data_IF_706487355494
#
_entry.id   IF_706487355494
#
_cell.length_a   1.000
_cell.length_b   1.000
_cell.length_c   1.000
_cell.angle_alpha   90.00
_cell.angle_beta   90.00
_cell.angle_gamma   90.00
#
_symmetry.space_group_name_H-M   'P 1'
#
loop_
_entity.id
_entity.type
_entity.pdbx_description
1 polymer ?
#
# COMPACT_ATOMS: atom_id res chain seq x y z
N UNK A 1 -38.17 -40.07 -4.78
CA UNK A 1 -38.81 -38.65 -4.52
C UNK A 1 -37.48 -38.09 -3.86
N UNK A 2 -37.05 -36.99 -5.10
CA UNK A 2 -35.70 -36.24 -4.28
C UNK A 2 -36.51 -34.99 -5.02
N UNK A 3 -36.02 -34.07 -3.97
CA UNK A 3 -36.74 -32.90 -3.48
C UNK A 3 -35.34 -31.75 -3.72
N UNK A 4 -34.92 -31.30 -4.97
CA UNK A 4 -34.66 -30.27 -5.59
C UNK A 4 -34.70 -28.73 -5.18
N UNK A 5 -33.83 -28.17 -4.03
CA UNK A 5 -34.41 -27.14 -3.60
C UNK A 5 -33.68 -26.43 -4.72
N UNK A 6 -34.11 -25.55 -5.68
CA UNK A 6 -33.91 -24.45 -6.42
C UNK A 6 -33.46 -23.51 -5.30
N UNK A 7 -31.96 -22.82 -5.24
CA UNK A 7 -31.59 -21.77 -4.62
C UNK A 7 -31.65 -20.54 -6.05
N UNK A 8 -32.71 -19.53 -5.47
CA UNK A 8 -33.07 -18.41 -6.18
C UNK A 8 -31.65 -17.55 -5.26
N UNK A 9 -30.96 -17.46 -6.30
CA UNK A 9 -29.95 -15.93 -5.76
C UNK A 9 -30.35 -15.10 -7.14
N UNK A 10 -31.18 -14.65 -6.29
CA UNK A 10 -31.46 -13.11 -6.44
C UNK A 10 -30.37 -12.13 -7.06
N UNK A 11 -29.56 -12.48 -7.92
CA UNK A 11 -28.60 -11.73 -8.67
C UNK A 11 -29.21 -9.75 -8.68
N UNK A 12 -28.73 -9.49 -7.36
CA UNK A 12 -29.11 -8.00 -7.77
C UNK A 12 -28.19 -7.37 -8.15
N UNK A 13 -29.19 -6.68 -9.06
CA UNK A 13 -28.32 -5.76 -10.32
C UNK A 13 -27.56 -4.56 -9.55
N UNK A 14 -26.31 -4.63 -9.44
CA UNK A 14 -25.44 -3.36 -8.88
C UNK A 14 -25.91 -2.41 -9.33
N UNK A 15 -26.13 -1.03 -9.66
CA UNK A 15 -26.19 -0.02 -10.02
C UNK A 15 -24.91 0.56 -9.86
N UNK A 16 -24.68 1.25 -11.26
CA UNK A 16 -22.86 1.72 -11.20
C UNK A 16 -23.45 2.87 -10.52
N UNK A 17 -23.00 3.42 -9.78
CA UNK A 17 -22.71 5.22 -8.88
C UNK A 17 -21.82 5.88 -8.85
N UNK A 18 -22.20 7.42 -9.87
CA UNK A 18 -21.06 8.35 -9.55
C UNK A 18 -21.42 9.37 -8.92
N UNK A 19 -20.67 10.33 -8.82
CA UNK A 19 -20.75 11.51 -7.72
C UNK A 19 -20.76 12.47 -9.21
N UNK A 20 -20.24 12.33 -10.49
CA UNK A 20 -19.76 13.83 -11.39
C UNK A 20 -20.97 13.22 -12.29
N UNK A 21 -21.32 14.08 -13.41
CA UNK A 21 -22.09 13.79 -14.40
C UNK A 21 -21.61 15.65 -15.49
N UNK A 22 -21.62 15.11 -16.52
CA UNK A 22 -22.28 16.55 -17.40
C UNK A 22 -23.55 16.95 -17.44
N UNK A 23 -23.76 17.91 -17.65
CA UNK A 23 -25.13 18.71 -18.41
C UNK A 23 -25.07 19.05 -19.99
N UNK A 24 -26.39 19.84 -20.22
CA UNK A 24 -26.20 19.61 -22.04
C UNK A 24 -25.77 20.55 -22.01
N UNK A 25 -24.86 21.92 -21.50
CA UNK A 25 -23.58 22.70 -21.41
C UNK A 25 -22.50 22.05 -21.62
N UNK A 26 -22.13 20.73 -21.18
CA UNK A 26 -21.45 20.09 -20.95
C UNK A 26 -20.12 20.92 -19.61
N UNK A 27 -21.57 21.21 -18.67
CA UNK A 27 -20.21 21.73 -17.16
C UNK A 27 -21.04 20.89 -16.50
N UNK A 28 -19.77 20.56 -15.80
CA UNK A 28 -19.14 19.63 -14.40
C UNK A 28 -20.74 19.90 -13.26
N UNK A 29 -21.21 19.33 -13.20
CA UNK A 29 -22.44 18.88 -12.24
C UNK A 29 -22.21 17.81 -11.34
N UNK A 30 -21.36 18.06 -9.85
CA UNK A 30 -21.25 17.36 -8.86
C UNK A 30 -22.39 17.14 -7.76
N UNK A 31 -22.88 16.01 -7.59
CA UNK A 31 -23.80 14.83 -7.01
C UNK A 31 -24.11 15.27 -5.25
N UNK A 32 -22.97 15.55 -5.06
CA UNK A 32 -21.96 15.99 -3.56
C UNK A 32 -22.46 17.58 -3.83
N UNK A 33 -23.10 18.24 -4.56
CA UNK A 33 -23.49 19.91 -4.07
C UNK A 33 -24.98 19.70 -4.09
N UNK A 34 -25.38 20.74 -3.71
CA UNK A 34 -26.54 21.75 -3.14
C UNK A 34 -27.32 21.74 -4.28
N UNK A 35 -27.27 22.13 -5.27
CA UNK A 35 -27.89 23.01 -6.76
C UNK A 35 -27.78 21.92 -7.90
N UNK A 36 -28.03 20.98 -7.81
CA UNK A 36 -28.02 19.87 -8.84
C UNK A 36 -29.90 19.29 -8.51
N UNK A 37 -30.31 19.60 -10.02
CA UNK A 37 -31.57 19.57 -10.23
C UNK A 37 -32.34 18.17 -10.89
N UNK A 38 -33.40 17.50 -10.41
CA UNK A 38 -33.91 16.39 -10.64
C UNK A 38 -34.09 16.48 -12.27
N UNK A 39 -34.56 17.88 -12.87
CA UNK A 39 -35.18 17.76 -13.76
C UNK A 39 -34.13 18.40 -15.08
N UNK A 40 -33.09 18.35 -14.59
CA UNK A 40 -32.06 18.52 -16.05
C UNK A 40 -31.93 17.05 -16.42
N UNK A 41 -31.41 17.41 -17.84
CA UNK A 41 -30.43 16.08 -18.44
C UNK A 41 -28.87 15.79 -18.24
N UNK A 42 -28.88 14.73 -17.98
CA UNK A 42 -26.82 14.57 -17.29
C UNK A 42 -26.47 13.59 -18.64
N UNK A 43 -25.56 13.69 -18.33
CA UNK A 43 -24.68 12.56 -19.22
C UNK A 43 -23.27 12.39 -18.83
N UNK A 44 -22.99 10.92 -18.77
CA UNK A 44 -21.65 10.36 -18.18
C UNK A 44 -20.22 10.84 -18.69
N UNK A 45 -19.69 11.22 -17.77
CA UNK A 45 -18.32 12.06 -18.34
C UNK A 45 -17.41 10.87 -19.47
N UNK A 46 -17.79 10.00 -19.30
CA UNK A 46 -16.93 8.89 -19.66
C UNK A 46 -17.40 8.39 -21.29
N UNK A 47 -18.43 8.07 -21.22
CA UNK A 47 -19.40 7.24 -22.44
C UNK A 47 -20.51 8.24 -23.10
N UNK A 48 -20.90 9.19 -22.68
CA UNK A 48 -21.65 10.10 -23.13
C UNK A 48 -23.05 10.16 -23.04
N UNK A 49 -23.28 8.70 -22.36
CA UNK A 49 -24.62 8.45 -22.14
C UNK A 49 -25.48 9.16 -21.37
N UNK A 50 -26.88 8.79 -21.39
CA UNK A 50 -27.54 9.90 -20.29
C UNK A 50 -27.27 9.01 -18.86
N UNK A 51 -27.43 10.11 -18.04
CA UNK A 51 -27.48 9.21 -16.22
C UNK A 51 -28.68 10.07 -15.46
N UNK A 52 -28.70 9.52 -14.58
CA UNK A 52 -30.13 10.10 -13.94
C UNK A 52 -29.88 10.56 -12.22
N UNK A 53 -30.07 11.76 -11.81
CA UNK A 53 -29.61 12.66 -10.67
C UNK A 53 -30.92 11.58 -9.55
N UNK A 54 -30.06 11.22 -8.90
CA UNK A 54 -30.98 10.08 -7.49
C UNK A 54 -30.70 10.83 -6.44
N UNK A 55 -31.56 11.56 -5.95
CA UNK A 55 -31.64 12.17 -4.46
C UNK A 55 -33.20 11.80 -3.35
N UNK A 56 -32.39 11.41 -1.97
CA UNK A 56 -33.80 11.14 -1.88
C UNK A 56 -32.81 10.99 0.31
N UNK A 57 -33.92 10.81 1.26
CA UNK A 57 -33.58 11.27 2.50
C UNK A 57 -32.73 9.96 3.31
N UNK A 58 -32.55 8.28 2.37
CA UNK A 58 -31.85 7.25 2.87
C UNK A 58 -30.96 7.45 2.00
N UNK A 59 -31.13 7.75 0.77
CA UNK A 59 -30.00 7.68 -0.36
C UNK A 59 -29.26 8.51 -0.50
N UNK A 60 -27.64 8.24 -0.28
CA UNK A 60 -26.60 9.26 -0.78
C UNK A 60 -27.16 9.73 -2.26
N UNK A 61 -26.75 11.15 -2.20
CA UNK A 61 -27.31 12.28 -3.80
C UNK A 61 -25.84 11.40 -4.58
N UNK A 62 -26.01 10.88 -5.99
CA UNK A 62 -25.32 10.30 -7.21
C UNK A 62 -26.00 10.30 -8.21
N UNK A 63 -25.13 10.01 -9.31
CA UNK A 63 -25.68 10.15 -10.97
C UNK A 63 -25.62 8.00 -11.03
N UNK A 64 -26.89 7.86 -11.94
CA UNK A 64 -26.84 6.44 -12.20
C UNK A 64 -27.03 6.41 -13.48
N UNK A 65 -26.72 5.33 -14.44
CA UNK A 65 -26.93 4.73 -15.91
C UNK A 65 -28.12 4.61 -15.41
N UNK A 66 -29.09 4.66 -16.64
CA UNK A 66 -30.16 4.00 -17.18
C UNK A 66 -30.22 2.98 -17.19
N UNK A 67 -31.22 1.70 -17.28
CA UNK A 67 -31.12 0.29 -17.33
C UNK A 67 -30.44 0.32 -18.75
N UNK A 68 -29.56 -0.75 -19.49
CA UNK A 68 -29.06 -1.54 -20.34
C UNK A 68 -28.09 -0.59 -20.73
N UNK A 69 -26.90 0.40 -20.30
CA UNK A 69 -26.31 1.40 -20.71
C UNK A 69 -25.11 0.15 -21.33
N UNK A 70 -24.42 0.36 -22.53
CA UNK A 70 -23.21 -0.04 -23.26
C UNK A 70 -22.28 0.61 -22.52
N UNK A 71 -22.13 1.53 -21.08
CA UNK A 71 -20.57 1.89 -20.37
C UNK A 71 -19.74 1.09 -19.75
N UNK A 72 -18.97 0.25 -20.45
CA UNK A 72 -17.98 -1.02 -20.15
C UNK A 72 -16.85 -0.38 -19.26
N UNK A 73 -16.72 1.48 -19.18
CA UNK A 73 -15.65 1.29 -18.78
C UNK A 73 -15.48 0.70 -17.29
N UNK A 74 -14.30 0.15 -17.76
CA UNK A 74 -13.39 -0.57 -16.34
C UNK A 74 -12.89 0.44 -15.29
N UNK A 75 -13.20 1.54 -15.77
CA UNK A 75 -12.51 2.70 -14.03
C UNK A 75 -13.98 3.07 -13.64
N UNK A 76 -15.50 2.65 -13.87
CA UNK A 76 -16.59 2.65 -12.47
C UNK A 76 -16.55 0.93 -12.39
N UNK A 77 -15.73 0.58 -12.07
CA UNK A 77 -15.61 -1.24 -11.63
C UNK A 77 -16.95 -0.67 -9.97
N UNK A 78 -17.65 -0.97 -9.81
CA UNK A 78 -18.57 -1.29 -9.02
C UNK A 78 -17.88 -1.17 -7.02
N UNK A 79 -18.01 0.09 -7.13
CA UNK A 79 -17.29 0.83 -5.68
C UNK A 79 -18.39 0.36 -4.77
N UNK A 80 -17.90 -0.12 -3.15
CA UNK A 80 -18.82 -0.92 -2.03
C UNK A 80 -19.74 0.48 -1.87
N UNK A 81 -20.76 0.37 -0.54
CA UNK A 81 -20.55 1.81 -0.08
C UNK A 81 -19.46 2.78 0.15
N UNK A 82 -18.95 1.69 1.47
CA UNK A 82 -17.59 1.89 1.97
C UNK A 82 -16.95 2.92 1.02
N UNK A 83 -16.24 2.28 0.00
CA UNK A 83 -15.52 3.34 -0.84
C UNK A 83 -15.80 4.47 -1.24
N UNK A 84 -17.48 4.98 -1.60
CA UNK A 84 -18.06 6.14 -1.97
C UNK A 84 -18.06 7.09 -0.41
N UNK A 85 -18.40 6.47 0.24
CA UNK A 85 -18.42 6.63 1.64
C UNK A 85 -17.43 7.87 1.72
N UNK A 86 -15.72 7.04 1.55
CA UNK A 86 -14.26 7.66 1.86
C UNK A 86 -14.03 8.61 0.66
N UNK A 87 -15.12 8.65 -0.64
CA UNK A 87 -14.50 9.65 -1.05
C UNK A 87 -15.12 10.93 -1.30
N UNK A 88 -16.65 11.09 -0.54
CA UNK A 88 -17.65 12.06 -0.08
C UNK A 88 -16.45 12.83 1.27
N UNK A 89 -16.21 11.79 2.16
CA UNK A 89 -15.63 12.14 3.68
C UNK A 89 -14.52 13.22 3.22
N UNK A 90 -13.26 12.36 1.93
CA UNK A 90 -12.13 12.98 1.37
C UNK A 90 -12.15 14.21 1.16
N UNK A 91 -13.27 14.20 -0.25
CA UNK A 91 -13.58 15.36 -1.04
C UNK A 91 -13.93 16.33 0.13
N UNK A 92 -15.22 15.99 1.42
CA UNK A 92 -15.38 17.63 2.31
C UNK A 92 -14.48 17.69 3.21
N UNK A 93 -13.50 17.41 3.26
CA UNK A 93 -12.73 16.90 3.82
C UNK A 93 -11.43 18.56 3.43
N UNK A 94 -10.97 17.87 1.89
CA UNK A 94 -9.99 18.93 1.18
C UNK A 94 -10.46 19.97 1.04
N UNK A 95 -12.30 20.19 0.61
CA UNK A 95 -13.04 21.01 0.04
C UNK A 95 -12.81 22.40 1.15
N UNK A 96 -12.09 21.65 2.72
CA UNK A 96 -12.69 22.63 3.48
C UNK A 96 -11.30 23.36 3.71
N UNK A 97 -10.40 22.99 2.68
CA UNK A 97 -8.89 23.66 2.77
C UNK A 97 -8.48 24.27 1.52
N UNK A 98 -9.12 23.17 0.91
CA UNK A 98 -8.82 23.60 -0.76
C UNK A 98 -10.21 24.77 -1.64
N UNK A 99 -9.89 25.41 -2.29
CA UNK A 99 -11.06 26.18 -3.20
C UNK A 99 -11.16 25.37 -4.21
N UNK A 100 -10.36 24.95 -4.83
CA UNK A 100 -10.70 23.67 -6.35
C UNK A 100 -10.24 22.77 -6.13
N UNK A 101 -11.18 21.92 -5.66
CA UNK A 101 -11.38 20.53 -5.54
C UNK A 101 -12.52 19.88 -6.05
N UNK A 102 -11.94 18.59 -7.08
CA UNK A 102 -13.23 18.09 -8.11
C UNK A 102 -13.00 16.08 -6.92
N UNK A 103 -14.45 15.71 -7.11
CA UNK A 103 -14.35 14.21 -6.85
C UNK A 103 -14.24 13.36 -8.00
N UNK A 104 -14.06 12.41 -8.48
CA UNK A 104 -14.11 11.64 -9.88
C UNK A 104 -13.93 12.34 -10.97
N UNK A 105 -12.37 13.37 -10.72
CA UNK A 105 -12.08 13.98 -12.15
C UNK A 105 -11.36 13.20 -13.15
N UNK A 106 -11.83 13.56 -14.43
CA UNK A 106 -11.78 12.54 -15.05
C UNK A 106 -11.09 13.47 -16.11
N UNK A 107 -9.66 12.68 -16.21
CA UNK A 107 -8.67 13.43 -17.26
C UNK A 107 -8.13 12.37 -18.49
N UNK A 108 -7.46 12.54 -19.92
CA UNK A 108 -7.12 11.83 -20.82
C UNK A 108 -5.50 10.93 -20.19
N UNK A 109 -5.15 10.15 -20.46
CA UNK A 109 -3.96 9.95 -20.41
C UNK A 109 -3.63 9.43 -21.94
N UNK A 110 -2.42 10.23 -22.83
CA UNK A 110 -2.13 10.20 -23.86
C UNK A 110 -3.16 10.67 -25.36
N UNK A 111 -3.89 10.13 -26.39
CA UNK A 111 -4.96 9.91 -27.70
C UNK A 111 -6.05 9.35 -26.79
N UNK A 112 -6.23 7.89 -26.18
CA UNK A 112 -7.36 7.36 -26.34
C UNK A 112 -7.55 6.64 -24.85
N UNK A 113 -6.96 7.06 -23.70
CA UNK A 113 -7.36 6.63 -22.62
C UNK A 113 -7.99 7.22 -21.28
N UNK A 114 -8.78 6.77 -20.98
CA UNK A 114 -9.04 7.96 -19.85
C UNK A 114 -9.07 7.20 -18.26
N UNK A 115 -8.50 8.05 -17.36
CA UNK A 115 -8.72 8.17 -16.16
C UNK A 115 -9.72 8.50 -15.30
N UNK A 116 -9.99 8.14 -14.29
CA UNK A 116 -10.63 9.07 -13.14
C UNK A 116 -10.22 8.72 -12.50
N UNK A 117 -9.73 10.52 -11.21
CA UNK A 117 -8.98 10.46 -9.97
C UNK A 117 -10.50 10.27 -8.95
N UNK A 118 -10.04 9.65 -7.78
CA UNK A 118 -11.23 9.53 -6.96
C UNK A 118 -11.47 10.97 -6.07
N UNK A 119 -9.82 11.73 -6.00
CA UNK A 119 -10.09 13.37 -5.71
C UNK A 119 -8.85 13.65 -6.38
N UNK A 120 -8.90 15.05 -6.69
CA UNK A 120 -8.09 15.74 -7.47
C UNK A 120 -8.25 17.44 -6.81
N UNK A 121 -6.99 18.18 -6.50
CA UNK A 121 -6.78 19.27 -6.29
C UNK A 121 -6.25 20.00 -6.98
N UNK A 122 -7.24 20.63 -7.70
CA UNK A 122 -6.77 21.58 -9.27
C UNK A 122 -5.40 22.64 -8.72
N UNK A 123 -5.76 23.28 -7.32
CA UNK A 123 -4.57 24.17 -7.16
C UNK A 123 -3.09 23.91 -6.72
N UNK A 124 -2.85 22.74 -6.78
CA UNK A 124 -1.71 21.77 -6.17
C UNK A 124 -1.24 20.76 -7.47
N UNK A 125 -2.51 20.37 -8.71
CA UNK A 125 -2.09 19.61 -9.76
C UNK A 125 -1.82 17.99 -8.73
N UNK A 126 -2.80 17.68 -7.69
CA UNK A 126 -2.33 16.42 -6.98
C UNK A 126 -3.89 15.49 -6.80
N UNK A 127 -3.84 14.50 -7.18
CA UNK A 127 -4.84 13.67 -7.20
C UNK A 127 -4.55 12.72 -6.09
N UNK A 128 -5.60 11.85 -5.50
CA UNK A 128 -6.02 11.16 -4.40
C UNK A 128 -6.54 9.68 -4.92
N UNK A 129 -5.59 8.44 -4.58
CA UNK A 129 -6.69 7.40 -4.80
C UNK A 129 -6.73 6.88 -3.38
N UNK A 130 -7.67 6.24 -3.05
CA UNK A 130 -8.51 5.46 -2.00
C UNK A 130 -8.43 4.44 -2.45
N UNK A 131 -7.93 3.23 -1.88
CA UNK A 131 -7.49 2.16 -2.24
C UNK A 131 -7.95 1.29 -0.74
N UNK A 132 -9.08 0.53 -1.19
CA UNK A 132 -9.67 -0.60 0.32
C UNK A 132 -10.10 -2.08 -0.58
N UNK A 133 -9.54 -2.08 -2.01
CA UNK A 133 -9.39 -3.21 -2.17
C UNK A 133 -8.51 -3.70 -2.73
N UNK A 134 -8.08 -5.16 -2.74
CA UNK A 134 -6.37 -5.77 -3.10
C UNK A 134 -6.65 -5.75 -4.63
N UNK A 135 -6.01 -4.91 -5.14
CA UNK A 135 -5.79 -5.25 -6.64
C UNK A 135 -4.55 -5.56 -7.39
N UNK A 136 -4.16 -6.03 -8.60
CA UNK A 136 -2.91 -6.52 -9.12
C UNK A 136 -1.95 -5.33 -9.52
N UNK A 137 -0.55 -5.39 -8.37
CA UNK A 137 0.12 -4.50 -8.60
C UNK A 137 0.66 -3.95 -9.97
N UNK A 138 0.54 -4.58 -10.96
CA UNK A 138 0.72 -4.22 -12.36
C UNK A 138 -0.81 -3.22 -12.54
N UNK A 139 -1.86 -3.46 -12.02
CA UNK A 139 -3.08 -2.41 -12.16
C UNK A 139 -2.61 -0.94 -11.60
N UNK A 140 -1.71 -1.04 -10.83
CA UNK A 140 -1.29 -0.04 -9.56
C UNK A 140 -0.62 0.98 -10.42
N UNK A 141 0.49 0.37 -10.90
CA UNK A 141 1.34 0.55 -11.75
C UNK A 141 1.06 1.54 -12.74
N UNK A 142 -0.11 0.49 -14.00
CA UNK A 142 -0.60 1.04 -14.94
C UNK A 142 -1.09 2.56 -14.45
N UNK A 143 -2.23 2.65 -13.72
CA UNK A 143 -2.86 3.72 -13.18
C UNK A 143 -1.38 4.75 -12.70
N UNK A 144 -0.98 4.28 -11.52
CA UNK A 144 0.06 5.87 -11.54
C UNK A 144 0.98 6.15 -12.75
N UNK A 145 1.57 5.19 -13.66
CA UNK A 145 1.95 6.30 -15.37
C UNK A 145 1.14 6.42 -15.49
N UNK A 146 -0.73 6.57 -15.60
CA UNK A 146 -1.36 7.33 -16.29
C UNK A 146 -0.98 8.76 -15.67
N UNK A 147 -1.32 9.12 -14.53
CA UNK A 147 -1.11 10.09 -13.50
C UNK A 147 -0.03 10.89 -14.12
N UNK A 148 1.74 10.36 -14.04
CA UNK A 148 2.41 10.88 -14.31
C UNK A 148 2.93 11.37 -15.97
N UNK A 149 2.02 10.46 -16.64
CA UNK A 149 1.86 10.68 -18.37
C UNK A 149 1.16 11.95 -18.28
N UNK A 150 -0.14 12.28 -17.52
CA UNK A 150 -0.83 13.24 -17.15
C UNK A 150 0.14 14.99 -16.57
N UNK A 151 1.11 14.27 -16.42
CA UNK A 151 2.03 15.81 -15.15
C UNK A 151 0.94 15.60 -13.87
N UNK A 152 0.35 14.42 -13.50
CA UNK A 152 -0.85 14.94 -11.96
C UNK A 152 0.32 13.78 -10.87
N UNK A 153 0.36 14.35 -10.22
CA UNK A 153 0.95 13.88 -8.54
C UNK A 153 0.05 13.39 -7.77
N UNK A 154 0.26 11.91 -7.85
CA UNK A 154 -0.41 11.20 -7.56
C UNK A 154 -0.10 10.65 -6.03
N UNK A 155 -1.52 10.22 -5.12
CA UNK A 155 -1.07 9.79 -4.18
C UNK A 155 -2.05 9.00 -3.43
N UNK A 156 -1.47 7.78 -3.46
CA UNK A 156 -2.01 6.55 -3.04
C UNK A 156 -2.67 6.52 -1.52
N UNK A 157 -3.65 6.68 -0.85
CA UNK A 157 -4.62 6.43 0.44
C UNK A 157 -4.83 5.02 0.41
N UNK A 158 -4.59 4.34 1.46
CA UNK A 158 -4.39 2.74 2.12
C UNK A 158 -5.66 2.75 3.06
N UNK A 159 -6.55 2.18 3.15
CA UNK A 159 -7.89 1.83 4.12
C UNK A 159 -7.10 1.41 5.40
N UNK A 160 -7.06 2.13 6.45
CA UNK A 160 -6.26 1.83 7.47
C UNK A 160 -7.10 0.64 8.05
N UNK A 161 -8.05 1.14 8.31
CA UNK A 161 -8.97 -0.06 9.38
C UNK A 161 -9.24 -1.38 8.60
N UNK A 162 -8.76 -1.49 7.01
CA UNK A 162 -8.78 -2.77 6.44
C UNK A 162 -7.84 -3.52 6.97
N UNK A 163 -6.50 -2.97 6.14
CA UNK A 163 -5.85 -3.11 6.25
C UNK A 163 -4.34 -2.95 7.49
N UNK A 164 -4.52 -2.43 8.35
CA UNK A 164 -3.40 -2.36 9.68
C UNK A 164 -4.59 -3.46 10.60
N UNK A 165 -3.51 -3.87 11.27
CA UNK A 165 -4.14 -4.27 12.85
C UNK A 165 -3.22 -3.75 13.11
N UNK A 166 -3.34 -3.29 14.87
CA UNK A 166 -2.54 -2.91 15.94
C UNK A 166 -2.77 -4.07 16.63
N UNK A 167 -1.74 -4.28 17.31
CA UNK A 167 -1.66 -5.20 17.95
C UNK A 167 -1.67 -4.74 19.69
N UNK A 168 -0.20 -3.53 19.74
CA UNK A 168 -0.52 -3.26 20.87
C UNK A 168 0.27 -1.50 20.85
N UNK A 169 -0.26 -0.55 22.04
CA UNK A 169 0.54 0.51 21.76
C UNK A 169 0.65 1.34 23.17
N UNK A 170 1.56 1.84 23.35
CA UNK A 170 2.17 2.65 24.36
C UNK A 170 2.94 3.73 23.92
N UNK A 171 2.60 4.24 24.55
CA UNK A 171 3.39 6.17 24.36
C UNK A 171 3.58 6.49 23.26
N UNK A 172 2.61 6.55 22.24
CA UNK A 172 2.62 7.07 21.15
C UNK A 172 3.23 6.41 19.88
N UNK A 173 3.74 5.33 20.53
CA UNK A 173 4.79 3.88 19.62
C UNK A 173 3.46 2.60 19.57
N UNK A 174 2.90 2.31 18.22
CA UNK A 174 2.08 1.08 18.15
C UNK A 174 2.82 0.01 17.44
N UNK A 175 2.46 -1.03 17.84
CA UNK A 175 3.07 -2.62 17.19
C UNK A 175 1.75 -2.99 16.70
N UNK A 176 2.35 -2.76 14.94
CA UNK A 176 1.11 -3.68 14.27
C UNK A 176 1.53 -4.76 13.20
N UNK A 177 0.54 -5.22 12.67
CA UNK A 177 0.53 -6.27 11.20
C UNK A 177 0.03 -5.67 10.22
N UNK A 178 0.70 -5.42 9.10
CA UNK A 178 -0.14 -4.74 8.05
C UNK A 178 -0.36 -5.68 6.85
N UNK A 179 -1.26 -5.84 6.19
CA UNK A 179 -1.89 -6.84 5.22
C UNK A 179 -0.56 -6.73 3.98
N UNK A 180 -0.30 -7.66 3.45
CA UNK A 180 0.10 -8.09 2.85
C UNK A 180 0.24 -7.00 0.96
N UNK A 181 -0.84 -6.53 0.59
CA UNK A 181 -1.03 -5.59 -0.26
C UNK A 181 -0.56 -3.92 0.22
N UNK A 182 -0.23 -3.72 1.24
CA UNK A 182 0.77 -2.63 2.11
C UNK A 182 1.97 -3.21 1.26
N UNK A 183 2.24 -3.58 0.65
CA UNK A 183 3.84 -3.61 0.50
C UNK A 183 3.83 -2.31 -0.90
N UNK A 184 3.15 -2.68 -1.57
CA UNK A 184 2.80 -1.83 -2.53
C UNK A 184 2.74 -0.61 -2.80
N UNK A 185 3.07 -0.08 -1.74
CA UNK A 185 2.67 1.38 -1.03
C UNK A 185 3.75 2.26 -0.07
N UNK A 186 4.75 1.29 0.16
CA UNK A 186 5.73 1.71 0.93
C UNK A 186 6.67 2.67 0.04
N UNK A 187 6.96 3.76 1.00
CA UNK A 187 7.82 4.69 0.65
C UNK A 187 9.22 4.40 1.36
N UNK A 188 10.57 5.00 0.29
CA UNK A 188 11.42 4.58 0.95
C UNK A 188 12.09 5.84 0.72
N UNK A 189 12.49 6.99 1.68
CA UNK A 189 13.04 8.32 1.35
C UNK A 189 13.82 8.60 2.97
N UNK A 190 15.53 8.99 2.45
CA UNK A 190 16.25 9.26 3.80
C UNK A 190 16.57 8.13 4.59
N UNK A 191 16.40 6.97 4.30
CA UNK A 191 16.38 5.52 5.20
C UNK A 191 15.00 5.79 5.95
N UNK A 192 14.01 6.32 5.70
CA UNK A 192 12.86 6.13 6.40
C UNK A 192 11.80 5.11 5.79
N UNK A 193 11.32 4.48 5.97
CA UNK A 193 10.54 3.96 5.62
C UNK A 193 8.35 4.02 6.40
N UNK A 194 7.82 4.64 5.29
CA UNK A 194 6.37 4.95 5.52
C UNK A 194 5.50 4.67 4.71
N UNK A 195 4.12 4.99 4.52
CA UNK A 195 3.08 5.31 3.61
C UNK A 195 2.09 5.96 4.03
N UNK A 196 0.70 6.08 3.16
CA UNK A 196 -0.05 7.13 3.77
C UNK A 196 -1.12 6.45 3.47
N UNK A 197 -2.47 6.92 4.65
CA UNK A 197 -3.40 6.27 4.96
C UNK A 197 -4.57 7.12 5.54
N UNK A 198 -5.84 6.97 5.16
CA UNK A 198 -7.17 7.28 5.11
C UNK A 198 -7.78 6.47 6.85
N UNK A 199 -7.84 6.53 7.30
CA UNK A 199 -8.85 6.20 8.90
C UNK A 199 -10.47 6.31 8.37
N UNK A 200 -10.72 5.61 7.58
CA UNK A 200 -12.61 5.79 7.23
C UNK A 200 -13.33 5.48 8.67
N UNK A 201 -13.11 5.29 10.02
CA UNK A 201 -13.74 5.57 11.11
C UNK A 201 -13.51 6.98 11.93
N UNK A 202 -12.16 6.99 12.02
CA UNK A 202 -12.13 8.86 12.58
C UNK A 202 -12.03 9.92 11.34
N UNK A 203 -12.05 9.22 10.04
CA UNK A 203 -12.25 10.66 8.92
C UNK A 203 -10.85 11.27 9.42
N UNK A 204 -9.41 10.55 9.47
CA UNK A 204 -8.36 11.18 9.35
C UNK A 204 -7.21 11.02 8.39
N UNK A 205 -6.66 11.55 7.61
CA UNK A 205 -5.35 11.29 6.77
C UNK A 205 -4.19 11.32 7.80
N UNK A 206 -3.38 10.08 7.53
CA UNK A 206 -2.78 9.65 8.06
C UNK A 206 -1.06 8.90 7.54
N UNK A 207 0.30 9.34 8.29
CA UNK A 207 1.23 8.73 7.69
C UNK A 207 1.65 7.70 8.97
N UNK A 208 1.51 6.48 8.53
CA UNK A 208 2.40 5.12 9.10
C UNK A 208 4.44 5.54 8.85
N UNK A 209 4.56 5.91 9.62
CA UNK A 209 6.46 5.43 9.91
C UNK A 209 6.70 4.40 10.24
N UNK A 210 7.35 3.27 9.61
CA UNK A 210 7.49 2.06 10.00
C UNK A 210 9.23 1.48 10.61
N UNK A 211 9.43 0.75 11.31
CA UNK A 211 10.81 0.38 11.55
C UNK A 211 10.46 -1.33 11.60
N UNK A 212 11.30 -2.55 11.45
CA UNK A 212 11.86 -3.47 11.90
C UNK A 212 10.98 -4.09 13.08
N UNK A 213 10.79 -4.61 13.48
CA UNK A 213 9.69 -5.42 14.23
C UNK A 213 10.37 -6.53 15.50
N UNK A 214 9.87 -7.85 14.43
CA UNK A 214 10.40 -8.92 14.68
C UNK A 214 10.37 -9.75 13.39
N UNK A 215 10.91 -11.43 13.25
CA UNK A 215 10.90 -11.72 12.27
C UNK A 215 9.71 -12.40 11.81
N UNK A 216 8.77 -11.89 12.20
CA UNK A 216 7.26 -11.73 11.81
C UNK A 216 7.32 -11.34 10.09
N UNK A 217 6.74 -11.65 8.89
CA UNK A 217 7.01 -10.53 7.89
C UNK A 217 5.90 -9.69 8.62
N UNK A 218 5.78 -8.55 8.29
CA UNK A 218 4.57 -7.25 8.02
C UNK A 218 4.58 -7.12 9.41
N UNK A 219 5.13 -7.18 10.53
CA UNK A 219 5.35 -7.02 11.92
C UNK A 219 6.27 -6.09 11.79
N UNK A 220 5.71 -4.41 12.54
CA UNK A 220 6.17 -3.32 12.44
C UNK A 220 5.87 -2.68 13.56
N UNK A 221 7.03 -1.96 13.96
CA UNK A 221 7.09 -0.80 15.35
C UNK A 221 6.09 0.34 14.07
N UNK A 222 5.52 1.16 14.65
CA UNK A 222 4.97 2.34 14.12
C UNK A 222 4.72 3.91 14.62
N UNK A 223 4.92 4.59 14.18
CA UNK A 223 4.05 6.14 14.91
C UNK A 223 3.66 6.48 13.59
N UNK A 224 2.25 6.49 13.94
CA UNK A 224 0.92 6.99 13.47
C UNK A 224 0.72 8.98 13.73
N UNK A 225 0.76 9.60 12.37
CA UNK A 225 0.38 10.94 12.60
C UNK A 225 -0.34 11.37 11.56
N UNK A 226 -1.37 12.43 12.60
CA UNK A 226 -2.36 12.72 11.43
C UNK A 226 -1.72 14.08 10.84
N UNK A 227 -2.28 14.51 9.23
CA UNK A 227 -1.22 14.99 8.59
C UNK A 227 -2.07 16.07 8.03
N UNK A 228 -1.60 17.43 8.15
CA UNK A 228 -1.94 18.80 7.40
C UNK A 228 -1.76 18.67 5.64
N UNK A 229 -2.88 18.36 4.90
CA UNK A 229 -2.59 18.61 3.58
C UNK A 229 -1.11 19.61 3.06
N UNK A 230 -1.33 20.32 3.59
CA UNK A 230 -0.16 21.61 3.13
C UNK A 230 1.06 21.13 3.47
N UNK A 231 1.87 19.61 3.61
CA UNK A 231 2.52 19.18 4.68
C UNK A 231 2.84 18.19 3.43
N UNK A 232 1.75 17.58 2.05
CA UNK A 232 2.03 16.63 1.02
C UNK A 232 2.96 17.19 0.29
N UNK A 233 3.06 18.63 0.14
CA UNK A 233 3.58 19.14 -1.46
C UNK A 233 5.15 18.40 -2.08
N UNK A 234 5.59 17.74 -0.97
CA UNK A 234 7.12 16.98 -1.26
C UNK A 234 7.25 15.61 0.35
N UNK A 235 7.89 14.95 -0.13
CA UNK A 235 8.09 13.70 1.13
C UNK A 235 8.67 14.59 2.07
N UNK A 236 9.87 15.42 1.39
CA UNK A 236 11.01 16.29 2.14
C UNK A 236 10.42 17.31 2.95
N UNK A 237 8.45 17.41 3.38
CA UNK A 237 8.45 18.21 4.37
C UNK A 237 7.45 17.77 5.01
N UNK A 238 7.91 16.17 5.34
CA UNK A 238 7.17 15.48 6.33
C UNK A 238 8.03 14.97 7.88
N UNK A 239 7.80 15.67 8.85
CA UNK A 239 7.66 15.09 9.87
C UNK A 239 8.49 13.98 10.34
N UNK A 240 8.97 13.14 9.26
CA UNK A 240 9.68 12.20 9.76
C UNK A 240 10.55 11.70 11.18
N UNK A 241 10.30 11.39 12.11
CA UNK A 241 11.40 10.65 13.16
C UNK A 241 12.87 10.56 12.86
N UNK A 242 13.87 11.14 13.28
CA UNK A 242 14.84 10.94 12.88
C UNK A 242 15.78 9.40 13.90
N UNK A 243 14.80 9.28 14.97
CA UNK A 243 15.11 8.40 15.78
C UNK A 243 15.04 6.69 15.17
N UNK A 244 15.94 5.86 15.18
CA UNK A 244 15.47 4.18 15.16
C UNK A 244 15.23 3.49 16.51
N UNK A 245 13.63 3.33 15.32
CA UNK A 245 12.68 2.42 16.56
C UNK A 245 12.85 0.93 16.09
N UNK A 246 13.85 0.48 15.13
CA UNK A 246 13.99 -1.09 14.86
C UNK A 246 14.40 -1.87 16.53
N UNK A 247 13.53 -2.82 16.71
CA UNK A 247 13.23 -3.91 17.80
C UNK A 247 15.10 -4.55 17.67
N UNK A 248 15.47 -4.48 18.67
CA UNK A 248 16.36 -5.44 19.05
C UNK A 248 15.67 -7.13 19.13
N UNK A 249 16.09 -7.95 18.27
CA UNK A 249 16.01 -9.56 18.97
C UNK A 249 16.68 -10.04 19.56
N UNK A 250 16.53 -10.51 20.27
CA UNK A 250 17.28 -11.65 21.52
C UNK A 250 17.09 -12.95 21.06
N UNK A 251 18.15 -13.71 21.52
CA UNK A 251 18.25 -15.24 21.28
C UNK A 251 17.11 -16.13 21.23
N UNK A 252 16.33 -15.76 22.36
CA UNK A 252 15.00 -16.66 22.37
C UNK A 252 13.82 -16.38 21.05
N UNK A 253 13.81 -15.02 20.78
CA UNK A 253 13.15 -14.74 19.83
C UNK A 253 13.30 -15.34 18.56
N UNK A 254 14.84 -15.70 18.16
CA UNK A 254 15.19 -16.33 16.93
C UNK A 254 15.16 -17.66 16.79
N UNK A 255 15.32 -18.30 18.27
CA UNK A 255 14.69 -19.99 18.56
C UNK A 255 12.95 -20.78 18.55
N UNK A 256 12.23 -19.42 18.87
CA UNK A 256 10.99 -19.04 18.72
C UNK A 256 10.45 -19.24 17.37
N UNK A 257 11.62 -18.48 16.62
CA UNK A 257 10.74 -18.17 15.06
C UNK A 257 11.44 -20.13 14.66
N UNK A 258 12.41 -19.92 14.57
CA UNK A 258 13.03 -21.71 14.09
C UNK A 258 11.95 -22.93 14.55
N UNK A 259 11.92 -22.44 15.85
CA UNK A 259 10.84 -23.47 16.26
C UNK A 259 9.53 -23.13 15.62
N UNK A 260 8.70 -22.19 15.13
CA UNK A 260 7.64 -21.98 14.70
C UNK A 260 8.02 -22.91 12.51
N UNK A 261 9.30 -22.50 12.01
CA UNK A 261 9.25 -23.06 11.10
C UNK A 261 9.19 -24.39 11.18
N UNK A 262 9.83 -25.46 12.16
CA UNK A 262 9.77 -26.77 12.14
C UNK A 262 8.69 -27.05 12.42
N UNK A 263 7.84 -26.51 13.09
CA UNK A 263 6.14 -26.58 13.31
C UNK A 263 5.57 -26.84 11.77
N UNK A 264 5.78 -25.88 11.50
CA UNK A 264 4.40 -25.98 10.37
C UNK A 264 5.34 -25.75 8.87
N UNK A 265 6.19 -26.47 8.90
CA UNK A 265 7.33 -26.90 7.29
C UNK A 265 8.35 -27.91 8.19
N UNK A 266 8.28 -28.80 8.08
CA UNK A 266 9.54 -29.69 7.91
C UNK A 266 10.89 -30.32 7.19
N UNK A 267 10.08 -29.28 5.63
CA UNK A 267 10.31 -30.38 4.45
C UNK A 267 11.67 -29.54 4.16
N UNK A 268 12.84 -30.06 3.27
CA UNK A 268 13.70 -29.78 2.72
C UNK A 268 13.69 -28.41 1.93
N UNK A 269 12.24 -27.68 1.55
CA UNK A 269 11.31 -26.72 0.65
C UNK A 269 11.62 -25.18 1.69
N UNK A 270 11.52 -25.53 3.10
CA UNK A 270 11.83 -24.58 4.34
C UNK A 270 13.64 -24.19 4.17
N UNK A 271 13.73 -22.93 3.73
CA UNK A 271 14.60 -22.65 3.34
C UNK A 271 15.65 -22.06 4.58
N UNK A 272 15.06 -22.04 5.47
CA UNK A 272 15.50 -21.33 6.59
C UNK A 272 15.55 -22.97 7.38
N UNK A 273 15.29 -23.65 7.61
CA UNK A 273 15.95 -24.84 8.13
C UNK A 273 16.98 -25.90 7.38
N UNK A 274 16.61 -25.74 6.13
CA UNK A 274 17.76 -26.72 5.15
C UNK A 274 19.00 -25.44 5.31
N UNK A 275 19.17 -24.17 5.45
CA UNK A 275 20.07 -23.31 5.80
C UNK A 275 20.68 -23.66 7.03
N UNK A 276 20.62 -23.81 8.21
CA UNK A 276 20.82 -24.42 9.09
C UNK A 276 21.15 -26.32 9.43
N UNK A 277 20.33 -26.63 8.41
CA UNK A 277 20.79 -28.35 8.40
C UNK A 277 22.27 -28.28 7.42
N UNK A 278 22.35 -27.37 6.47
CA UNK A 278 23.26 -27.68 5.28
C UNK A 278 25.01 -26.94 5.59
N UNK A 279 24.95 -25.88 6.73
CA UNK A 279 26.03 -25.24 7.30
C UNK A 279 26.23 -25.96 8.89
N UNK A 280 25.38 -27.09 9.45
CA UNK A 280 25.54 -28.12 10.58
C UNK A 280 25.80 -26.92 11.76
N UNK A 281 24.99 -25.31 11.56
CA UNK A 281 24.40 -25.05 12.63
C UNK A 281 23.55 -25.68 13.67
N UNK A 282 24.52 -25.76 14.69
CA UNK A 282 23.09 -25.80 16.26
C UNK A 282 22.19 -24.87 16.31
N UNK A 283 20.72 -25.80 16.21
CA UNK A 283 19.67 -24.35 16.63
C UNK A 283 19.80 -24.38 18.05
N UNK A 284 20.70 -24.53 18.94
CA UNK A 284 21.20 -23.78 20.28
C UNK A 284 22.29 -23.60 20.63
N UNK A 285 23.01 -23.06 19.29
CA UNK A 285 23.76 -22.18 19.45
C UNK A 285 24.43 -21.34 17.95
N UNK A 286 23.43 -20.81 17.47
CA UNK A 286 22.91 -19.81 16.25
C UNK A 286 24.08 -19.10 16.81
N UNK A 287 24.70 -18.78 15.80
CA UNK A 287 25.82 -17.42 15.26
C UNK A 287 25.22 -15.90 16.12
N UNK A 288 25.87 -15.18 16.83
CA UNK A 288 25.10 -13.89 17.56
C UNK A 288 25.11 -12.83 16.08
N UNK A 289 25.70 -12.82 14.80
CA UNK A 289 25.88 -12.06 14.01
C UNK A 289 24.77 -12.72 12.85
N UNK A 290 24.04 -13.88 13.27
CA UNK A 290 22.40 -14.34 12.93
C UNK A 290 21.39 -13.83 13.47
N UNK A 291 20.40 -13.29 12.76
CA UNK A 291 19.12 -12.50 13.62
C UNK A 291 19.96 -10.90 13.68
N UNK A 292 20.49 -10.38 13.59
CA UNK A 292 20.53 -8.75 13.90
C UNK A 292 19.83 -8.31 13.22
N UNK A 293 18.69 -7.65 13.77
CA UNK A 293 17.11 -6.92 12.84
C UNK A 293 17.84 -5.37 12.46
N UNK A 294 17.62 -5.07 11.41
CA UNK A 294 17.74 -4.03 10.50
C UNK A 294 16.50 -3.11 9.84
N UNK A 295 16.86 -1.95 9.91
CA UNK A 295 15.46 -0.72 9.58
C UNK A 295 15.10 -1.70 8.21
N UNK A 296 15.58 -1.47 7.02
CA UNK A 296 15.79 -1.92 6.02
C UNK A 296 14.58 -3.72 5.74
N UNK A 297 14.99 -4.39 6.95
CA UNK A 297 14.30 -5.56 6.47
C UNK A 297 12.88 -5.75 6.21
N UNK A 298 12.22 -4.70 6.45
CA UNK A 298 10.58 -4.41 6.16
C UNK A 298 10.26 -4.16 5.01
N UNK A 299 11.51 -3.99 3.83
CA UNK A 299 11.82 -3.83 2.59
C UNK A 299 11.86 -4.94 2.22
N UNK A 300 12.05 -5.79 2.59
CA UNK A 300 12.67 -7.29 2.14
C UNK A 300 11.67 -8.23 2.40
N UNK A 301 11.47 -8.92 1.21
CA UNK A 301 10.84 -10.46 1.17
C UNK A 301 11.75 -11.51 1.63
N UNK A 302 12.83 -11.52 1.94
CA UNK A 302 14.10 -12.53 2.20
C UNK A 302 13.94 -12.53 3.73
N UNK A 303 13.48 -13.77 4.09
CA UNK A 303 14.01 -14.29 5.73
C UNK A 303 14.99 -13.47 5.81
N UNK A 304 14.89 -13.10 7.10
CA UNK A 304 16.18 -12.09 8.09
C UNK A 304 17.11 -13.32 7.89
N UNK A 305 17.14 -14.38 9.39
CA UNK A 305 17.78 -15.40 9.15
C UNK A 305 17.93 -16.33 8.19
N UNK A 306 17.41 -16.33 7.20
CA UNK A 306 18.37 -17.09 5.98
C UNK A 306 19.01 -16.14 4.97
N UNK A 307 18.79 -15.08 4.69
CA UNK A 307 19.90 -14.36 4.24
C UNK A 307 21.02 -13.79 5.16
N UNK A 308 21.08 -14.11 6.55
CA UNK A 308 22.05 -13.54 6.87
C UNK A 308 23.11 -14.58 7.45
N UNK A 309 22.29 -15.95 7.02
CA UNK A 309 23.01 -17.39 7.86
C UNK A 309 23.84 -17.70 6.50
N UNK A 310 23.19 -17.33 5.31
CA UNK A 310 24.04 -17.70 3.98
C UNK A 310 24.85 -16.76 3.97
N UNK A 311 24.77 -15.45 4.24
CA UNK A 311 25.68 -14.57 3.45
C UNK A 311 27.16 -14.94 4.82
N UNK A 312 26.75 -15.16 6.24
CA UNK A 312 27.70 -15.58 6.97
C UNK A 312 28.56 -16.71 6.96
N UNK A 313 27.80 -17.77 5.88
CA UNK A 313 28.87 -19.42 5.77
C UNK A 313 29.50 -18.76 4.64
N UNK A 314 29.00 -18.11 3.76
CA UNK A 314 29.61 -17.60 2.06
C UNK A 314 31.05 -16.58 2.95
N UNK A 315 31.07 -15.74 3.75
CA UNK A 315 32.06 -15.20 4.37
C UNK A 315 33.12 -16.07 5.18
N UNK A 316 32.64 -16.98 6.30
CA UNK A 316 33.76 -17.85 6.69
C UNK A 316 34.06 -19.20 5.75
N UNK A 317 34.41 -19.05 4.16
CA UNK A 317 34.97 -20.14 3.40
C UNK A 317 35.41 -18.93 3.16
N UNK A 318 35.77 -18.09 3.44
CA UNK A 318 36.77 -16.67 2.34
C UNK A 318 36.45 -16.31 1.00
N UNK A 319 34.94 -16.00 1.40
CA UNK A 319 34.32 -15.29 -0.23
C UNK A 319 35.04 -14.17 -0.32
N UNK A 320 35.06 -13.50 -1.55
CA UNK A 320 35.55 -12.13 -1.24
C UNK A 320 34.17 -11.20 -1.38
N UNK A 321 34.44 -9.61 -0.83
CA UNK A 321 33.53 -8.89 -1.02
C UNK A 321 32.10 -8.69 -2.54
N UNK A 322 33.48 -9.31 -3.74
CA UNK A 322 32.93 -9.13 -4.92
C UNK A 322 32.01 -10.17 -5.19
N UNK A 323 32.60 -11.55 -4.59
CA UNK A 323 31.95 -12.67 -4.83
C UNK A 323 30.42 -12.60 -3.96
N UNK A 324 30.57 -12.16 -2.99
CA UNK A 324 29.59 -12.05 -1.81
C UNK A 324 28.31 -11.54 -2.03
N UNK A 325 28.71 -9.99 -3.26
CA UNK A 325 27.87 -8.87 -3.21
C UNK A 325 26.92 -9.72 -4.44
N UNK A 326 27.87 -10.24 -5.57
CA UNK A 326 27.18 -11.05 -6.69
C UNK A 326 26.22 -12.42 -6.20
N UNK A 327 26.54 -12.82 -4.92
CA UNK A 327 25.86 -14.02 -4.21
C UNK A 327 24.52 -13.37 -3.95
N UNK A 328 24.53 -12.53 -3.07
CA UNK A 328 23.56 -12.17 -1.97
C UNK A 328 22.22 -11.40 -2.95
N UNK A 329 22.97 -10.78 -4.42
CA UNK A 329 21.90 -9.87 -5.13
C UNK A 329 20.86 -11.26 -5.92
N UNK A 330 21.22 -12.40 -5.71
CA UNK A 330 20.11 -13.38 -6.04
C UNK A 330 19.32 -13.73 -4.77
N UNK A 331 20.00 -13.42 -3.25
CA UNK A 331 19.26 -14.39 -2.49
C UNK A 331 18.58 -12.99 -1.71
N UNK A 332 18.75 -11.91 -1.58
CA UNK A 332 18.14 -10.78 -0.92
C UNK A 332 17.48 -10.30 -1.73
N UNK A 333 15.94 -10.46 -1.79
CA UNK A 333 15.25 -9.72 -2.21
C UNK A 333 13.83 -8.50 -2.19
N UNK A 334 14.46 -7.48 -2.39
CA UNK A 334 13.49 -6.28 -2.38
C UNK A 334 12.10 -6.17 -2.99
N UNK A 335 11.03 -6.06 -1.65
CA UNK A 335 9.68 -5.67 -2.13
C UNK A 335 9.58 -4.54 -3.44
N UNK A 336 8.65 -4.89 -4.27
CA UNK A 336 8.11 -4.12 -5.24
C UNK A 336 7.41 -3.12 -4.36
N UNK A 337 7.40 -1.93 -4.71
CA UNK A 337 6.47 -0.90 -4.22
C UNK A 337 6.42 0.13 -5.60
N UNK A 338 5.42 1.04 -5.49
CA UNK A 338 5.22 1.79 -6.36
C UNK A 338 5.82 3.21 -6.64
N UNK A 339 6.32 3.17 -5.51
CA UNK A 339 7.16 4.66 -4.81
C UNK A 339 8.92 4.34 -4.50
N UNK A 340 9.33 2.68 -4.94
CA UNK A 340 10.76 2.58 -4.74
C UNK A 340 10.95 2.38 -6.03
N UNK A 341 11.93 2.92 -6.54
CA UNK A 341 12.66 2.62 -8.54
C UNK A 341 13.49 1.85 -8.13
N UNK A 342 14.03 1.56 -9.35
CA UNK A 342 15.01 0.61 -9.53
C UNK A 342 16.34 1.02 -8.54
N UNK A 343 16.68 2.08 -8.75
CA UNK A 343 17.60 3.03 -8.50
C UNK A 343 17.52 2.24 -6.96
N UNK A 344 16.34 2.91 -6.42
CA UNK A 344 16.10 3.18 -4.57
C UNK A 344 16.00 1.12 -4.64
N UNK A 345 16.00 0.25 -4.81
CA UNK A 345 16.17 -0.89 -4.50
C UNK A 345 17.05 -1.48 -4.62
N UNK A 346 18.30 -0.73 -5.60
CA UNK A 346 19.90 -1.46 -5.45
C UNK A 346 20.64 -0.32 -4.49
N UNK A 347 20.37 1.13 -3.99
CA UNK A 347 20.69 1.29 -3.30
C UNK A 347 20.00 0.85 -1.60
N UNK A 348 18.55 0.48 -1.30
CA UNK A 348 18.63 -0.41 0.14
C UNK A 348 19.61 -1.58 -0.07
N UNK A 349 19.49 -2.45 -1.09
CA UNK A 349 20.05 -3.76 -1.25
C UNK A 349 22.10 -3.61 -0.91
N UNK A 350 22.59 -2.14 -1.64
CA UNK A 350 24.31 -2.13 -1.17
C UNK A 350 23.91 -1.59 0.74
N UNK A 351 22.68 -0.76 0.75
CA UNK A 351 23.22 -0.40 2.15
C UNK A 351 22.90 -1.17 3.61
N UNK A 352 21.65 -2.57 3.23
CA UNK A 352 21.83 -3.53 4.08
C UNK A 352 23.15 -4.90 3.66
N UNK A 353 23.50 -5.19 2.70
CA UNK A 353 24.93 -5.50 1.98
C UNK A 353 25.98 -5.22 2.96
N UNK A 354 25.75 -3.90 2.86
CA UNK A 354 28.03 -3.06 3.72
C UNK A 354 27.62 -3.22 4.97
N UNK A 355 26.19 -2.75 5.41
CA UNK A 355 26.06 -2.79 7.02
C UNK A 355 26.38 -3.84 7.32
N UNK A 356 25.35 -5.49 6.64
CA UNK A 356 25.85 -6.33 7.23
C UNK A 356 26.98 -7.32 7.46
N UNK A 357 28.08 -6.94 5.84
CA UNK A 357 28.99 -6.87 5.67
C UNK A 357 30.13 -6.76 6.74
N UNK A 358 30.39 -5.31 7.30
CA UNK A 358 30.78 -4.43 8.61
C UNK A 358 30.55 -5.37 9.19
N UNK A 359 29.31 -5.73 9.65
CA UNK A 359 28.96 -6.27 11.48
C UNK A 359 29.80 -7.98 10.91
N UNK A 360 29.96 -8.15 10.17
CA UNK A 360 30.57 -10.05 10.26
C UNK A 360 31.85 -9.59 10.18
N UNK A 361 32.67 -8.55 9.69
CA UNK A 361 34.53 -7.89 9.75
C UNK A 361 34.37 -8.09 11.26
N UNK A 362 33.35 -7.10 12.08
CA UNK A 362 33.76 -6.75 13.51
C UNK A 362 33.50 -7.84 14.54
N UNK A 363 32.91 -8.90 13.89
CA UNK A 363 32.70 -9.78 15.14
C UNK A 363 32.99 -11.29 14.81
N UNK A 364 33.61 -11.33 13.59
CA UNK A 364 33.64 -13.03 13.00
C UNK A 364 35.37 -13.08 12.65
N UNK A 365 36.04 -12.33 12.46
CA UNK A 365 37.49 -12.26 12.40
C UNK A 365 38.21 -12.40 14.06
#
# INVERSE_FOLDING_TARGET
MTCSSSSNEVLEKKVRIMYVAYDDNNKVCNALDTDIEKANKYHCPVCGEKVIFKKGVKIQSHFAHVKNCSCDYETYKKESKEHLEAKKDLYNHFRSMYKNVEVEHVFKVGESDIQIADIFINDNNVAFEYQRSVIPLELIKQRTIGYEKAGIKLIWLIDTNKFIKELKSYDGISYIRYAPFVDNFLNYYKGKVFFYGWDSVNKSFELYQLWSHNLKKRNAVCIKTTISLSEFDVPLKLKLLEKDLTSKLYPSDIENYVYEQIKYDKTVKNKVLSMFYNQRIELNNIPEVIGVNILEQILINTPLIYWQGLMYRFYKVGKTYVELIRIMRNVIEIKDSIYISDKQQNEIFLKVFDNYYNLLIANVD
#
